data_IF_202346345731
#
_entry.id   IF_202346345731
#
_cell.length_a   1.000
_cell.length_b   1.000
_cell.length_c   1.000
_cell.angle_alpha   90.00
_cell.angle_beta   90.00
_cell.angle_gamma   90.00
#
_symmetry.space_group_name_H-M   'P 1'
#
loop_
_entity.id
_entity.type
_entity.pdbx_description
1 polymer ?
#
# COMPACT_ATOMS: atom_id res chain seq x y z
N UNK A 1 1.79 6.81 30.07
CA UNK A 1 1.57 7.44 28.73
C UNK A 1 1.82 6.77 27.75
N UNK A 2 1.38 5.97 27.16
CA UNK A 2 1.68 4.79 25.70
C UNK A 2 2.31 5.84 25.27
N UNK A 3 3.93 6.00 25.00
CA UNK A 3 4.16 6.63 23.93
C UNK A 3 4.41 6.08 22.81
N UNK A 4 3.03 6.56 22.22
CA UNK A 4 2.85 6.43 20.98
C UNK A 4 3.45 5.97 20.01
N UNK A 5 3.70 5.17 19.05
CA UNK A 5 5.45 5.46 18.05
C UNK A 5 4.77 6.57 16.60
N UNK A 6 5.42 7.69 16.25
CA UNK A 6 5.29 8.78 15.63
C UNK A 6 4.63 7.93 14.05
N UNK A 7 5.03 7.00 13.52
CA UNK A 7 4.00 5.90 12.54
C UNK A 7 2.64 5.97 12.56
N UNK A 8 2.53 6.09 14.15
CA UNK A 8 0.88 6.20 14.13
C UNK A 8 0.46 7.37 14.28
N UNK A 9 0.50 8.32 14.48
CA UNK A 9 0.36 9.61 14.44
C UNK A 9 -0.07 10.26 13.08
N UNK A 10 -1.27 11.34 12.70
CA UNK A 10 -1.73 11.95 12.25
C UNK A 10 -0.48 13.07 11.30
N UNK A 11 -0.47 12.86 9.84
CA UNK A 11 0.16 13.35 9.20
C UNK A 11 -0.29 14.61 8.89
N UNK A 12 1.05 16.14 8.47
CA UNK A 12 0.79 17.01 8.74
C UNK A 12 -0.22 17.34 7.36
N UNK A 13 -1.47 18.20 7.22
CA UNK A 13 -2.22 18.13 6.54
C UNK A 13 -1.92 18.14 4.67
N UNK A 14 -0.57 18.85 4.44
CA UNK A 14 -0.22 18.97 3.17
C UNK A 14 0.41 17.50 2.81
N UNK A 15 0.74 16.68 3.54
CA UNK A 15 1.13 15.31 3.24
C UNK A 15 0.07 14.48 3.32
N UNK A 16 -1.54 14.15 3.80
CA UNK A 16 -2.22 14.01 3.68
C UNK A 16 -2.29 12.83 2.00
N UNK A 17 -2.45 11.85 2.19
CA UNK A 17 -2.85 10.90 1.50
C UNK A 17 -4.44 10.85 0.53
N UNK A 18 -4.24 10.76 -1.08
CA UNK A 18 -5.51 11.59 -1.54
C UNK A 18 -6.19 10.43 -2.40
N UNK A 19 -7.20 9.54 -2.25
CA UNK A 19 -8.23 8.39 -2.74
C UNK A 19 -8.64 9.04 -3.66
N UNK A 20 -8.14 8.11 -4.78
CA UNK A 20 -9.35 8.84 -5.99
C UNK A 20 -10.82 8.60 -5.63
N UNK A 21 -11.60 9.75 -6.05
CA UNK A 21 -12.99 9.71 -5.58
C UNK A 21 -13.87 9.28 -3.98
N UNK A 22 -12.29 9.59 -3.29
CA UNK A 22 -12.47 9.05 -1.61
C UNK A 22 -12.02 9.59 -0.61
N UNK A 23 -12.07 9.69 0.58
CA UNK A 23 -11.08 10.20 1.83
C UNK A 23 -10.16 10.80 1.49
N UNK A 24 -9.44 11.48 1.97
CA UNK A 24 -8.35 11.85 2.39
C UNK A 24 -7.74 10.85 3.75
N UNK A 25 -6.55 10.75 3.80
CA UNK A 25 -5.55 9.36 4.75
C UNK A 25 -4.79 10.31 5.63
N UNK A 26 -5.09 10.55 6.93
CA UNK A 26 -3.73 11.35 7.64
C UNK A 26 -2.95 10.45 8.32
N UNK A 27 -3.10 8.83 8.55
CA UNK A 27 -2.55 7.96 9.29
C UNK A 27 -2.88 6.86 8.78
N UNK A 28 -1.91 5.55 9.54
CA UNK A 28 -2.15 4.27 8.68
C UNK A 28 -3.50 3.19 9.66
N UNK A 29 -4.17 3.95 10.33
CA UNK A 29 -5.61 3.51 10.50
C UNK A 29 -6.55 3.64 9.49
N UNK A 30 -6.53 4.86 9.26
CA UNK A 30 -7.65 5.23 8.03
C UNK A 30 -6.95 4.54 6.75
N UNK A 31 -5.60 4.12 6.66
CA UNK A 31 -5.58 3.83 5.32
C UNK A 31 -5.90 1.96 5.40
N UNK A 32 -5.56 1.59 6.44
CA UNK A 32 -5.89 -0.06 7.07
C UNK A 32 -7.57 0.32 6.50
N UNK A 33 -8.26 1.09 7.56
CA UNK A 33 -9.70 1.07 7.28
C UNK A 33 -10.30 1.28 5.82
N UNK A 34 -9.81 1.93 4.73
CA UNK A 34 -9.88 2.02 3.57
C UNK A 34 -9.77 1.36 2.82
N UNK A 35 -8.68 0.30 3.41
CA UNK A 35 -8.15 -0.64 2.35
C UNK A 35 -8.96 -1.85 2.57
N UNK A 36 -9.97 -1.54 3.42
CA UNK A 36 -11.04 -2.83 3.16
C UNK A 36 -12.57 -2.21 3.03
N UNK A 37 -12.26 -1.31 2.80
CA UNK A 37 -13.54 -0.71 1.84
C UNK A 37 -13.69 -0.06 0.46
N UNK A 38 -12.29 0.32 0.22
CA UNK A 38 -12.28 1.01 -1.35
C UNK A 38 -12.68 -0.39 -2.33
N UNK A 39 -13.31 0.10 -3.30
CA UNK A 39 -13.18 -0.50 -4.69
C UNK A 39 -12.15 -1.08 -5.13
N UNK A 40 -12.41 -2.09 -6.06
CA UNK A 40 -11.17 -2.47 -6.90
C UNK A 40 -10.89 -1.43 -7.45
N UNK A 41 -11.55 -0.76 -8.63
CA UNK A 41 -11.26 0.10 -9.68
C UNK A 41 -10.49 1.31 -8.74
N UNK A 42 -11.18 1.90 -7.79
CA UNK A 42 -10.04 3.22 -6.59
C UNK A 42 -8.73 2.33 -6.50
N UNK A 43 -8.73 0.93 -6.01
CA UNK A 43 -7.16 0.71 -5.45
C UNK A 43 -6.04 0.62 -6.92
N UNK A 44 -7.06 0.07 -7.87
CA UNK A 44 -5.58 -0.28 -9.05
C UNK A 44 -5.55 1.00 -9.68
N UNK A 45 -5.89 2.58 -9.20
CA UNK A 45 -5.46 3.52 -10.01
C UNK A 45 -4.24 3.86 -8.64
N UNK A 46 -4.26 3.19 -8.03
CA UNK A 46 -2.94 3.83 -6.67
C UNK A 46 -1.93 2.57 -6.82
N UNK A 47 -2.25 1.41 -6.96
CA UNK A 47 -1.15 -0.01 -7.42
C UNK A 47 -1.71 -0.44 -8.67
N UNK A 48 -0.62 -0.45 -9.54
CA UNK A 48 -0.79 -1.31 -10.89
C UNK A 48 0.53 -2.17 -11.05
N UNK A 49 0.66 -2.44 -12.32
CA UNK A 49 2.29 -3.08 -12.51
C UNK A 49 3.30 -2.05 -12.66
N UNK A 50 3.30 -0.97 -12.85
CA UNK A 50 4.05 0.00 -12.91
C UNK A 50 4.45 1.00 -11.44
N UNK A 51 3.32 0.94 -10.85
CA UNK A 51 3.60 1.99 -9.78
C UNK A 51 2.54 1.64 -8.52
N UNK A 52 2.84 1.86 -6.81
CA UNK A 52 2.22 1.51 -5.75
C UNK A 52 2.43 2.87 -5.03
N UNK A 53 1.69 3.90 -4.98
CA UNK A 53 0.94 5.11 -4.73
C UNK A 53 1.44 5.01 -2.90
N UNK A 54 0.89 4.01 -2.41
CA UNK A 54 0.66 3.51 -0.99
C UNK A 54 2.27 3.19 -0.59
N UNK A 55 3.30 3.15 -1.03
CA UNK A 55 4.47 2.80 -0.61
C UNK A 55 5.22 3.73 -0.54
N UNK A 56 4.75 4.57 -1.67
CA UNK A 56 5.95 6.11 -1.63
C UNK A 56 5.38 6.62 -0.88
N UNK A 57 3.81 6.69 -0.18
CA UNK A 57 3.78 7.55 0.83
C UNK A 57 3.80 7.26 2.29
N UNK A 58 3.84 5.79 2.27
CA UNK A 58 4.46 5.35 3.89
C UNK A 58 5.67 5.71 3.71
N UNK A 59 6.54 5.32 3.09
CA UNK A 59 8.14 5.74 2.61
C UNK A 59 8.48 7.11 2.86
N UNK A 60 8.11 7.85 2.08
CA UNK A 60 8.22 9.34 1.90
C UNK A 60 7.56 10.08 3.15
N UNK A 61 6.32 10.17 3.64
CA UNK A 61 5.52 10.71 4.52
C UNK A 61 5.45 9.98 6.09
N UNK A 62 5.18 9.24 6.42
CA UNK A 62 4.46 8.21 7.48
C UNK A 62 6.23 7.69 7.84
N UNK A 63 7.16 7.20 6.88
CA UNK A 63 8.62 7.09 7.39
C UNK A 63 8.79 5.51 8.16
N UNK A 64 8.09 5.03 7.78
CA UNK A 64 8.11 3.22 8.27
C UNK A 64 8.43 2.78 6.83
N UNK A 65 9.59 2.30 6.88
CA UNK A 65 10.43 2.03 6.21
C UNK A 65 10.07 -0.01 5.78
N UNK A 66 9.80 -0.65 6.90
CA UNK A 66 9.37 -1.71 7.16
C UNK A 66 8.63 -2.28 6.44
N UNK A 67 7.40 -0.93 6.49
CA UNK A 67 5.83 -1.59 6.46
C UNK A 67 6.08 -1.15 4.76
N UNK A 68 6.69 0.16 4.26
CA UNK A 68 6.67 0.18 2.27
C UNK A 68 7.31 -0.79 1.87
N UNK A 69 8.67 -1.49 2.17
CA UNK A 69 9.18 -2.17 2.20
C UNK A 69 8.43 -3.71 1.39
N UNK A 70 7.56 -3.85 2.98
CA UNK A 70 6.82 -5.20 2.26
C UNK A 70 5.42 -4.67 1.56
N UNK A 71 4.69 -3.76 1.77
CA UNK A 71 3.37 -3.36 0.21
C UNK A 71 3.94 -3.42 -0.59
N UNK A 72 5.30 -2.79 -1.18
CA UNK A 72 5.93 -2.55 -2.58
C UNK A 72 5.87 -3.97 -3.10
N UNK A 73 5.49 -5.04 -2.87
CA UNK A 73 5.82 -6.47 -3.49
C UNK A 73 4.06 -7.04 -3.82
N UNK A 74 2.88 -6.25 -2.94
CA UNK A 74 1.88 -6.74 -2.74
C UNK A 74 0.88 -5.91 -3.14
N UNK A 75 0.34 -6.64 -4.56
CA UNK A 75 -1.07 -5.73 -5.88
C UNK A 75 -2.12 -6.46 -5.23
N UNK A 76 -2.39 -6.99 -3.98
CA UNK A 76 -3.82 -7.54 -3.39
C UNK A 76 -4.12 -6.38 -2.41
N UNK A 77 -5.17 -5.75 -2.75
CA UNK A 77 -6.09 -4.78 -1.44
C UNK A 77 -6.61 -5.94 -0.54
N UNK A 78 -7.00 -7.08 -0.41
CA UNK A 78 -7.06 -6.98 1.48
C UNK A 78 -5.77 -7.73 1.73
N UNK A 79 -4.58 -8.57 1.20
CA UNK A 79 -3.43 -8.89 1.60
C UNK A 79 -2.63 -7.65 2.22
N UNK A 80 -3.05 -6.47 1.59
CA UNK A 80 -2.32 -4.75 1.84
C UNK A 80 -2.87 -4.98 2.84
N UNK A 81 -4.53 -5.17 3.66
CA UNK A 81 -5.09 -4.49 4.76
C UNK A 81 -4.70 -5.03 5.83
N UNK A 82 -3.91 -6.73 6.20
CA UNK A 82 -3.96 -7.28 6.46
C UNK A 82 -2.30 -6.96 7.15
N UNK A 83 -1.23 -6.69 6.21
CA UNK A 83 -0.01 -6.31 6.34
C UNK A 83 0.22 -4.81 7.23
N UNK A 84 -1.06 -4.35 6.99
CA UNK A 84 -0.88 -2.33 7.42
C UNK A 84 -1.75 -2.99 9.11
N UNK A 85 -2.64 -3.71 8.97
CA UNK A 85 -3.18 -4.03 10.62
C UNK A 85 -1.88 -4.94 11.40
N UNK A 86 -1.72 -5.82 11.22
CA UNK A 86 -0.94 -6.05 11.47
C UNK A 86 0.42 -5.30 12.42
N UNK A 87 0.80 -4.28 11.32
CA UNK A 87 1.97 -3.38 11.42
C UNK A 87 1.72 -2.71 12.73
N UNK A 88 0.22 -1.81 12.68
CA UNK A 88 -0.28 -1.37 13.67
C UNK A 88 -0.27 -1.87 14.75
N UNK A 89 -0.85 -3.11 14.65
CA UNK A 89 -0.63 -3.74 16.10
C UNK A 89 0.86 -3.91 16.67
N UNK A 90 1.88 -4.38 15.97
CA UNK A 90 3.24 -4.23 16.50
C UNK A 90 3.72 -2.37 17.29
N UNK A 91 3.05 -1.91 16.28
CA UNK A 91 3.66 0.02 16.89
C UNK A 91 2.77 0.12 18.08
N UNK A 92 1.39 -0.78 18.19
CA UNK A 92 0.56 -0.32 19.54
C UNK A 92 0.89 -0.93 21.23
N UNK A 93 1.48 -2.26 20.74
CA UNK A 93 2.41 -3.01 21.82
C UNK A 93 3.60 -3.40 21.37
N UNK A 94 4.63 -2.92 21.25
CA UNK A 94 5.73 -3.60 21.04
C UNK A 94 5.99 -4.76 22.02
N UNK A 95 6.38 -5.68 21.32
CA UNK A 95 6.86 -6.96 22.10
C UNK A 95 7.92 -6.81 22.63
N UNK A 96 7.66 -6.62 24.33
CA UNK A 96 8.67 -6.52 25.25
C UNK A 96 9.94 -7.55 25.18
N UNK A 97 9.52 -8.25 24.79
CA UNK A 97 10.71 -9.79 24.87
C UNK A 97 11.32 -10.17 23.49
N UNK A 98 10.54 -9.39 22.82
CA UNK A 98 11.05 -10.40 21.55
C UNK A 98 12.71 -10.48 21.18
N UNK A 99 13.45 -10.71 21.69
CA UNK A 99 14.88 -10.60 21.24
C UNK A 99 15.34 -10.75 19.89
N UNK A 100 16.22 -9.47 19.44
CA UNK A 100 16.06 -9.23 18.02
C UNK A 100 15.64 -10.04 17.29
N UNK A 101 15.16 -10.16 16.04
CA UNK A 101 15.02 -11.44 15.82
C UNK A 101 15.90 -11.45 14.36
N UNK A 102 17.00 -12.45 14.80
CA UNK A 102 18.81 -12.31 14.36
C UNK A 102 18.24 -11.81 12.59
N UNK A 103 19.12 -10.91 12.26
CA UNK A 103 19.31 -10.19 10.75
C UNK A 103 18.98 -11.74 9.82
N UNK A 104 17.76 -11.80 9.29
CA UNK A 104 17.54 -12.83 8.84
C UNK A 104 18.79 -12.51 7.71
N UNK A 105 19.92 -13.32 7.33
CA UNK A 105 21.43 -13.47 6.82
C UNK A 105 20.15 -13.47 5.67
N UNK A 106 19.87 -12.63 4.44
CA UNK A 106 19.47 -12.50 3.08
C UNK A 106 20.24 -13.49 2.31
N UNK A 107 19.79 -14.47 2.65
CA UNK A 107 20.33 -15.91 1.98
C UNK A 107 19.80 -15.37 0.53
N UNK A 108 20.93 -14.82 -0.50
CA UNK A 108 21.19 -14.39 -1.91
C UNK A 108 19.54 -15.25 -2.37
N UNK A 109 18.72 -14.77 -2.94
CA UNK A 109 17.97 -15.34 -3.51
C UNK A 109 18.61 -16.38 -4.74
N UNK A 110 18.23 -18.10 -4.32
CA UNK A 110 18.96 -18.31 -4.98
C UNK A 110 18.47 -18.54 -6.49
N UNK A 111 19.50 -18.93 -7.42
CA UNK A 111 19.50 -18.60 -8.88
C UNK A 111 18.06 -19.99 -9.35
N UNK A 112 17.82 -19.52 -10.67
CA UNK A 112 16.52 -19.62 -10.93
C UNK A 112 16.93 -21.76 -10.58
N UNK A 113 15.52 -21.86 -9.74
CA UNK A 113 15.09 -23.05 -9.93
C UNK A 113 14.54 -23.22 -11.24
N UNK A 114 15.84 -24.45 -11.88
CA UNK A 114 15.60 -25.37 -13.29
C UNK A 114 14.88 -26.53 -12.82
N UNK A 115 13.66 -26.46 -12.77
CA UNK A 115 12.97 -27.65 -12.32
C UNK A 115 13.02 -28.47 -13.66
N UNK A 116 14.35 -29.44 -13.47
CA UNK A 116 14.31 -30.44 -14.24
C UNK A 116 12.67 -31.11 -14.65
N UNK A 117 12.43 -31.39 -15.23
CA UNK A 117 11.11 -32.39 -15.57
C UNK A 117 11.39 -33.45 -15.51
N UNK A 118 10.84 -33.78 -14.11
CA UNK A 118 10.54 -35.06 -14.06
C UNK A 118 9.12 -35.38 -14.63
N UNK A 119 8.80 -36.26 -16.28
CA UNK A 119 7.51 -36.57 -16.32
C UNK A 119 6.87 -36.75 -15.37
N UNK A 120 5.63 -36.26 -14.53
CA UNK A 120 4.82 -36.22 -14.05
C UNK A 120 3.71 -37.15 -14.97
N UNK A 121 3.20 -38.71 -15.16
CA UNK A 121 2.34 -39.84 -15.71
C UNK A 121 1.42 -38.94 -15.37
N UNK A 122 0.63 -37.86 -15.14
CA UNK A 122 -0.58 -37.31 -14.48
C UNK A 122 -1.82 -37.65 -15.78
N UNK A 123 -2.30 -39.04 -15.78
CA UNK A 123 -3.68 -39.70 -16.45
C UNK A 123 -4.49 -38.45 -15.68
N UNK A 124 -4.72 -37.24 -15.85
CA UNK A 124 -5.93 -36.91 -15.87
C UNK A 124 -6.82 -36.49 -16.97
N UNK A 125 -7.75 -37.82 -16.97
CA UNK A 125 -9.02 -37.48 -18.19
C UNK A 125 -9.60 -36.06 -17.76
N UNK A 126 -9.07 -35.53 -18.57
CA UNK A 126 -9.91 -33.96 -18.16
C UNK A 126 -11.25 -34.40 -19.29
N UNK A 127 -12.62 -34.51 -19.47
CA UNK A 127 -13.37 -34.66 -19.85
C UNK A 127 -13.12 -33.73 -21.49
N UNK A 128 -13.40 -33.40 -22.38
CA UNK A 128 -13.79 -32.69 -23.63
C UNK A 128 -14.58 -32.34 -23.65
N UNK A 129 -15.16 -30.98 -22.92
CA UNK A 129 -16.53 -30.49 -23.12
C UNK A 129 -16.00 -29.37 -24.22
N UNK A 130 -16.17 -30.01 -25.01
CA UNK A 130 -15.89 -29.21 -26.35
C UNK A 130 -17.36 -27.89 -26.27
N UNK A 131 -16.67 -26.96 -25.50
CA UNK A 131 -17.89 -25.43 -25.47
C UNK A 131 -17.64 -25.23 -27.32
N UNK A 132 -18.82 -25.46 -27.56
CA UNK A 132 -19.07 -24.87 -29.18
C UNK A 132 -19.29 -23.39 -28.86
N UNK A 133 -18.10 -22.97 -28.75
CA UNK A 133 -18.05 -21.29 -29.38
C UNK A 133 -18.82 -21.08 -30.20
N UNK A 134 -19.90 -20.00 -30.44
CA UNK A 134 -20.45 -20.28 -31.59
C UNK A 134 -19.80 -19.20 -32.08
N UNK A 135 -19.70 -19.28 -33.82
CA UNK A 135 -19.20 -18.54 -34.42
C UNK A 135 -19.96 -17.35 -34.60
N UNK A 136 -19.13 -16.21 -33.73
CA UNK A 136 -19.81 -14.50 -33.84
C UNK A 136 -18.97 -13.93 -34.71
N UNK A 137 -20.05 -14.37 -36.76
CA UNK A 137 -19.62 -13.48 -37.68
C UNK A 137 -19.63 -11.98 -37.09
N UNK A 138 -18.51 -11.59 -36.59
CA UNK A 138 -17.81 -10.08 -37.01
C UNK A 138 -19.29 -9.35 -37.36
N UNK A 139 -19.83 -8.83 -38.04
CA UNK A 139 -20.23 -8.16 -38.87
C UNK A 139 -19.33 -6.80 -39.03
N UNK A 140 -19.47 -7.12 -40.86
CA UNK A 140 -18.11 -6.32 -41.17
C UNK A 140 -18.71 -4.55 -41.09
N UNK A 141 -18.89 -4.35 -40.24
CA UNK A 141 -18.95 -2.76 -40.75
C UNK A 141 -17.93 -2.10 -41.01
N UNK A 142 -18.91 -2.05 -42.57
CA UNK A 142 -18.09 -0.77 -43.52
C UNK A 142 -17.80 0.83 -42.82
N UNK A 143 -16.91 0.76 -42.07
CA UNK A 143 -16.12 2.15 -41.49
C UNK A 143 -17.10 3.25 -42.92
N UNK A 144 -18.24 4.01 -42.82
CA UNK A 144 -17.58 5.27 -43.94
C UNK A 144 -16.77 6.13 -43.79
N UNK A 145 -16.37 6.06 -45.04
CA UNK A 145 -14.92 6.88 -44.94
C UNK A 145 -15.16 7.86 -44.74
N UNK A 146 -14.79 8.31 -43.52
CA UNK A 146 -14.91 10.15 -42.92
C UNK A 146 -13.77 10.48 -43.43
N UNK A 147 -14.25 11.31 -44.37
CA UNK A 147 -13.55 12.42 -45.29
C UNK A 147 -12.75 12.82 -44.28
N UNK A 148 -11.90 12.98 -44.08
CA UNK A 148 -10.71 13.64 -43.24
C UNK A 148 -10.95 15.04 -43.73
N UNK A 149 -11.62 15.79 -42.65
CA UNK A 149 -11.60 17.33 -43.07
C UNK A 149 -9.92 17.75 -43.73
N UNK A 150 -9.83 18.23 -44.98
CA UNK A 150 -8.45 18.52 -45.38
C UNK A 150 -8.23 19.80 -44.16
N UNK A 151 -7.12 19.34 -43.29
CA UNK A 151 -6.85 20.46 -42.39
C UNK A 151 -6.38 21.68 -43.08
N UNK A 152 -6.77 22.69 -42.29
CA UNK A 152 -6.39 24.09 -42.77
C UNK A 152 -4.92 24.32 -42.98
N UNK A 153 -4.31 24.86 -43.65
CA UNK A 153 -2.92 25.02 -43.69
C UNK A 153 -2.74 25.03 -42.19
N UNK A 154 -1.17 24.89 -41.95
CA UNK A 154 -1.17 25.32 -40.65
C UNK A 154 -0.61 26.66 -40.43
N UNK A 155 -1.23 27.73 -39.80
CA UNK A 155 -1.02 28.97 -39.51
C UNK A 155 0.74 28.84 -39.55
N UNK A 156 1.16 29.75 -40.32
CA UNK A 156 2.51 30.56 -39.95
C UNK A 156 2.78 30.58 -38.45
N UNK A 157 3.81 29.65 -38.08
CA UNK A 157 4.58 29.15 -37.13
C UNK A 157 5.20 30.36 -36.41
N UNK A 158 4.57 31.06 -35.66
CA UNK A 158 5.10 32.04 -34.84
C UNK A 158 6.39 31.62 -34.57
N UNK A 159 7.37 32.57 -34.54
CA UNK A 159 8.61 32.49 -33.63
C UNK A 159 8.78 32.04 -32.45
N UNK A 160 8.96 30.69 -31.82
CA UNK A 160 8.58 29.65 -30.94
C UNK A 160 9.53 31.01 -29.25
N UNK A 161 8.66 31.08 -28.52
CA UNK A 161 9.24 31.82 -27.50
C UNK A 161 10.40 31.23 -26.98
N UNK A 162 11.43 32.60 -26.89
CA UNK A 162 12.20 32.30 -26.10
C UNK A 162 13.10 30.96 -25.48
N UNK A 163 14.34 30.51 -25.86
CA UNK A 163 15.00 29.19 -25.84
C UNK A 163 15.56 29.39 -24.28
N UNK A 164 15.28 28.30 -23.58
CA UNK A 164 15.81 27.53 -22.08
C UNK A 164 16.75 28.58 -21.55
N UNK A 165 17.97 28.64 -22.12
CA UNK A 165 18.70 29.61 -22.15
C UNK A 165 18.46 30.77 -21.91
N UNK A 166 17.71 31.67 -22.35
CA UNK A 166 17.38 32.90 -22.15
C UNK A 166 16.48 33.43 -21.07
N UNK A 167 15.82 32.32 -20.72
CA UNK A 167 15.13 32.09 -19.33
C UNK A 167 15.67 31.96 -18.51
N UNK A 168 16.91 30.96 -18.42
CA UNK A 168 17.86 31.08 -16.91
C UNK A 168 18.81 32.29 -16.59
N UNK A 169 19.00 32.89 -18.01
CA UNK A 169 19.73 34.22 -17.69
C UNK A 169 19.09 35.17 -17.38
N UNK A 170 17.67 35.18 -17.46
CA UNK A 170 16.78 36.45 -16.80
C UNK A 170 16.42 36.12 -15.14
N UNK A 171 16.77 34.77 -15.05
CA UNK A 171 16.11 34.69 -13.37
C UNK A 171 17.55 34.67 -13.00
N UNK A 172 18.75 34.53 -13.66
CA UNK A 172 20.26 35.17 -12.33
C UNK A 172 20.18 36.30 -12.41
N UNK A 173 20.02 37.02 -13.21
CA UNK A 173 19.78 38.62 -12.93
C UNK A 173 18.58 39.12 -12.28
N UNK A 174 17.75 38.03 -11.53
CA UNK A 174 16.35 38.73 -10.83
C UNK A 174 17.25 38.37 -9.33
N UNK A 175 17.69 37.30 -9.05
CA UNK A 175 18.58 37.15 -7.59
C UNK A 175 19.62 37.74 -6.81
N UNK A 176 20.19 38.84 -7.54
CA UNK A 176 20.69 39.65 -6.99
C UNK A 176 20.24 41.04 -6.22
N UNK A 177 18.93 41.17 -6.40
CA UNK A 177 18.27 42.20 -5.97
C UNK A 177 17.40 41.36 -4.95
N UNK A 178 17.87 40.50 -4.33
CA UNK A 178 16.92 40.27 -2.95
C UNK A 178 17.51 41.53 -1.40
N UNK A 179 16.73 42.08 -1.62
CA UNK A 179 16.94 42.50 -0.10
C UNK A 179 17.43 41.89 1.23
N UNK A 180 18.40 42.40 1.83
CA UNK A 180 19.01 41.68 3.00
C UNK A 180 17.65 42.07 4.09
N UNK A 181 17.47 39.95 4.61
CA UNK A 181 16.31 39.86 4.78
C UNK A 181 16.65 40.36 6.64
N UNK A 182 16.01 40.98 7.09
CA UNK A 182 16.54 41.80 8.48
C UNK A 182 16.36 40.63 9.45
N UNK A 183 17.79 40.38 10.27
CA UNK A 183 17.67 39.94 11.38
C UNK A 183 16.38 40.16 11.95
N UNK A 184 16.08 38.53 12.60
CA UNK A 184 14.38 37.99 13.02
C UNK A 184 15.09 38.29 14.76
N UNK A 185 14.29 39.57 15.48
CA UNK A 185 14.58 39.48 16.87
C UNK A 185 14.69 38.08 17.83
N UNK A 186 15.06 37.49 18.78
CA UNK A 186 14.61 36.42 19.24
C UNK A 186 13.21 36.89 20.04
N UNK A 187 11.98 35.77 19.90
CA UNK A 187 11.28 36.01 20.83
C UNK A 187 11.25 35.84 22.11
N UNK A 188 10.59 36.87 22.86
CA UNK A 188 11.09 36.87 24.00
C UNK A 188 10.05 36.14 24.72
N UNK A 189 10.32 35.20 25.69
CA UNK A 189 9.70 34.05 26.46
C UNK A 189 8.89 34.79 27.35
N UNK A 190 7.50 34.85 26.45
CA UNK A 190 6.42 35.38 28.26
C UNK A 190 5.62 33.97 28.28
N UNK A 191 6.32 34.18 30.16
CA UNK A 191 5.63 33.75 31.13
C UNK A 191 4.32 33.87 31.23
N UNK A 192 3.71 32.27 31.02
CA UNK A 192 2.75 32.43 31.62
C UNK A 192 2.37 31.31 32.69
N UNK A 193 2.55 31.90 33.71
CA UNK A 193 2.13 31.18 35.08
C UNK A 193 0.54 30.54 35.13
N UNK A 194 0.90 29.41 35.89
CA UNK A 194 -0.54 29.13 36.25
C UNK A 194 -2.22 28.86 35.70
N UNK A 195 -3.20 28.18 35.64
CA UNK A 195 -3.92 28.03 36.27
C UNK A 195 -4.14 26.02 36.59
N UNK A 196 -4.63 25.49 37.19
CA UNK A 196 -5.27 24.04 37.69
C UNK A 196 -6.36 23.95 36.53
N UNK A 197 -6.40 22.72 36.25
CA UNK A 197 -7.13 21.91 37.36
C UNK A 197 -7.33 20.21 36.66
N UNK A 198 -6.76 19.21 37.77
CA UNK A 198 -7.07 18.08 37.18
C UNK A 198 -8.71 17.25 37.38
N UNK A 199 -9.04 17.09 36.22
CA UNK A 199 -9.86 15.81 36.68
C UNK A 199 -9.40 14.58 35.65
N UNK A 200 -9.94 13.55 37.05
CA UNK A 200 -10.08 12.32 37.41
C UNK A 200 -10.20 11.67 35.88
N UNK A 201 -9.63 11.07 35.37
CA UNK A 201 -10.22 10.27 33.89
C UNK A 201 -10.91 8.79 34.66
N UNK A 202 -11.98 8.19 34.38
CA UNK A 202 -13.10 7.02 34.26
C UNK A 202 -12.54 6.45 33.83
N UNK A 203 -11.99 5.45 34.68
CA UNK A 203 -11.49 3.66 34.36
C UNK A 203 -12.95 3.42 33.91
N UNK A 204 -13.19 2.98 33.13
CA UNK A 204 -14.70 2.47 32.26
C UNK A 204 -14.43 0.93 31.12
N UNK A 205 -13.87 -0.16 32.29
CA UNK A 205 -14.41 -1.64 31.43
C UNK A 205 -13.59 -1.45 30.70
N UNK A 206 -12.78 -2.56 30.80
CA UNK A 206 -12.00 -3.88 30.08
C UNK A 206 -13.09 -4.91 30.33
N UNK A 207 -13.43 -5.22 28.90
CA UNK A 207 -14.26 -6.23 29.07
C UNK A 207 -14.97 -7.00 27.39
N UNK A 208 -13.86 -6.80 26.80
CA UNK A 208 -15.33 -7.80 25.09
C UNK A 208 -14.67 -8.92 24.54
N UNK A 209 -14.88 -9.90 25.44
CA UNK A 209 -14.58 -11.08 24.67
C UNK A 209 -13.49 -12.03 23.46
N UNK A 210 -12.59 -12.47 24.38
CA UNK A 210 -11.72 -13.33 23.92
C UNK A 210 -12.86 -14.65 23.79
N UNK A 211 -13.92 -15.18 22.72
CA UNK A 211 -13.86 -15.97 22.43
C UNK A 211 -14.06 -16.38 20.97
N UNK A 212 -12.95 -17.05 19.83
CA UNK A 212 -13.14 -17.98 19.27
C UNK A 212 -11.79 -18.78 18.74
N UNK A 213 -11.63 -20.06 19.71
CA UNK A 213 -10.09 -20.97 20.12
C UNK A 213 -10.65 -22.25 20.68
N UNK A 214 -11.82 -22.61 19.98
CA UNK A 214 -12.26 -24.05 20.60
C UNK A 214 -13.25 -24.63 19.29
N UNK A 215 -12.79 -24.63 18.24
CA UNK A 215 -13.08 -25.95 17.28
C UNK A 215 -12.16 -26.51 15.91
N UNK A 216 -11.13 -26.26 16.57
CA UNK A 216 -10.43 -27.52 15.73
C UNK A 216 -9.32 -28.69 16.57
N UNK A 217 -9.86 -28.87 17.97
CA UNK A 217 -9.54 -29.88 18.53
C UNK A 217 -10.01 -30.81 18.41
N UNK A 218 -10.60 -31.36 17.43
CA UNK A 218 -11.37 -32.79 18.01
C UNK A 218 -11.24 -33.38 16.34
N UNK A 219 -10.33 -33.31 15.47
CA UNK A 219 -9.98 -34.08 14.04
C UNK A 219 -8.71 -34.59 13.97
N UNK A 220 -7.74 -33.83 15.34
CA UNK A 220 -6.62 -35.00 15.69
C UNK A 220 -6.12 -35.72 15.65
N UNK A 221 -7.16 -36.49 16.92
CA UNK A 221 -6.95 -37.70 17.47
C UNK A 221 -8.02 -38.67 16.97
N UNK A 222 -8.33 -38.38 15.77
CA UNK A 222 -9.19 -39.39 14.89
C UNK A 222 -8.32 -40.63 13.96
N UNK A 223 -7.28 -39.44 13.59
CA UNK A 223 -6.08 -40.20 12.83
C UNK A 223 -5.04 -41.05 13.10
N UNK A 224 -4.80 -40.92 14.55
CA UNK A 224 -3.90 -41.65 15.35
C UNK A 224 -4.55 -43.04 15.47
N UNK A 225 -6.18 -43.17 15.96
CA UNK A 225 -6.82 -44.53 16.04
C UNK A 225 -6.52 -45.23 15.04
N UNK A 226 -6.93 -44.94 13.56
CA UNK A 226 -7.09 -45.43 12.63
C UNK A 226 -5.90 -45.91 12.01
N UNK A 227 -4.51 -45.98 12.03
CA UNK A 227 -3.27 -46.30 11.81
C UNK A 227 -2.87 -47.42 12.98
N UNK A 228 -3.66 -47.89 13.91
CA UNK A 228 -3.58 -48.68 14.89
C UNK A 228 -4.26 -49.94 14.37
N UNK A 229 -5.77 -49.77 13.80
CA UNK A 229 -6.21 -51.13 13.13
C UNK A 229 -5.67 -51.91 12.19
N UNK A 230 -4.79 -50.78 11.12
CA UNK A 230 -4.61 -51.16 10.00
C UNK A 230 -3.17 -52.39 10.14
N UNK A 231 -2.96 -53.01 11.74
CA UNK A 231 -1.71 -53.61 11.68
C UNK A 231 -1.96 -54.71 12.37
N UNK A 232 -3.42 -55.44 12.35
CA UNK A 232 -4.03 -56.67 12.66
C UNK A 232 -5.00 -57.15 11.81
N UNK A 233 -4.72 -57.16 10.35
CA UNK A 233 -5.57 -57.35 9.38
C UNK A 233 -4.17 -57.83 8.01
N UNK A 234 -3.24 -58.13 8.13
CA UNK A 234 -2.02 -58.45 7.41
C UNK A 234 -1.55 -59.69 8.54
#
# INVERSE_FOLDING_TARGET
MTDYHPALKDVHPDNHFYVRDGPRLKNLYELERELRRMTDSQFLHHVNDSKNDFYNWIFHVVKDERLSMQLAQVKDRNAMADIVERRIAQLEDPPKDVKPVQKIKREKPATPVKKAAKPVKRATSIPKMSVKIPKVEIPKVSLPAFAVPELPPAPAVAPLPLTFEEVEAKIRQKVGEMPEVTRIEPIRETSMSLVHERTPVHHRIKHHVRKHAAHYGTLALGLVLGLAIAKWFV
#
